data_IF_477318900405
#
_entry.id   IF_477318900405
#
_cell.length_a   1.000
_cell.length_b   1.000
_cell.length_c   1.000
_cell.angle_alpha   90.00
_cell.angle_beta   90.00
_cell.angle_gamma   90.00
#
_symmetry.space_group_name_H-M   'P 1'
#
loop_
_entity.id
_entity.type
_entity.pdbx_description
1 polymer ?
#
# COMPACT_ATOMS: atom_id res chain seq x y z
N UNK A 1 16.66 -6.43 -4.19
CA UNK A 1 15.41 -7.35 -3.66
C UNK A 1 15.06 -7.16 -2.24
N UNK A 2 13.83 -8.12 -1.58
CA UNK A 2 13.24 -7.85 -0.73
C UNK A 2 13.38 -9.28 0.10
N UNK A 3 14.08 -9.32 1.49
CA UNK A 3 14.05 -10.79 2.12
C UNK A 3 12.60 -10.52 3.30
N UNK A 4 11.84 -11.57 3.19
CA UNK A 4 11.24 -11.80 4.09
C UNK A 4 11.14 -12.84 5.57
N UNK A 5 10.73 -12.30 6.30
CA UNK A 5 10.81 -13.19 7.27
C UNK A 5 9.15 -13.24 8.37
N UNK A 6 8.79 -14.21 9.21
CA UNK A 6 8.44 -14.52 9.90
C UNK A 6 9.05 -14.07 11.39
N UNK A 7 7.94 -13.02 12.03
CA UNK A 7 8.46 -12.64 13.38
C UNK A 7 7.56 -12.85 14.57
N UNK A 8 8.03 -13.84 15.17
CA UNK A 8 7.43 -13.58 16.50
C UNK A 8 7.76 -13.95 17.78
N UNK A 9 7.65 -13.39 18.90
CA UNK A 9 8.43 -13.12 20.26
C UNK A 9 9.75 -12.75 20.43
N UNK A 10 10.43 -11.65 19.09
CA UNK A 10 11.28 -11.36 19.01
C UNK A 10 12.64 -12.07 18.61
N UNK A 11 11.94 -13.31 17.45
CA UNK A 11 13.08 -13.89 16.48
C UNK A 11 12.32 -13.78 15.10
N UNK A 12 13.46 -14.00 14.25
CA UNK A 12 13.05 -13.35 12.93
C UNK A 12 13.46 -15.07 12.27
N UNK A 13 12.27 -16.05 11.14
CA UNK A 13 12.38 -16.79 10.44
C UNK A 13 12.51 -16.62 8.94
N UNK A 14 13.81 -16.83 8.08
CA UNK A 14 13.50 -16.55 7.54
C UNK A 14 12.58 -17.51 6.29
N UNK A 15 11.60 -16.70 5.16
CA UNK A 15 10.74 -17.04 4.10
C UNK A 15 11.62 -17.17 2.99
N UNK A 16 11.77 -16.18 2.36
CA UNK A 16 11.70 -16.13 0.80
C UNK A 16 12.87 -14.98 0.98
N UNK A 17 13.17 -14.61 -0.34
CA UNK A 17 14.05 -13.12 -1.00
C UNK A 17 12.63 -13.81 -2.21
N UNK A 18 12.48 -12.22 -2.58
CA UNK A 18 12.03 -11.22 -3.72
C UNK A 18 12.64 -10.89 -4.55
N UNK A 19 13.51 -11.03 -5.66
CA UNK A 19 14.84 -10.49 -6.01
C UNK A 19 14.13 -9.47 -7.53
N UNK A 20 13.20 -8.75 -6.83
CA UNK A 20 12.23 -7.85 -7.67
C UNK A 20 12.06 -6.52 -6.72
N UNK A 21 11.43 -5.87 -7.09
CA UNK A 21 10.71 -4.16 -6.41
C UNK A 21 9.19 -5.07 -6.09
N UNK A 22 8.84 -5.04 -4.93
CA UNK A 22 7.66 -5.27 -4.23
C UNK A 22 6.72 -4.37 -4.43
N UNK A 23 5.30 -4.43 -4.45
CA UNK A 23 4.30 -3.51 -4.48
C UNK A 23 4.39 -2.25 -3.46
N UNK A 24 4.72 -2.86 -2.52
CA UNK A 24 4.41 -1.70 -1.10
C UNK A 24 5.85 -0.97 -1.09
N UNK A 25 7.07 -0.79 -1.92
CA UNK A 25 8.30 -0.06 -2.06
C UNK A 25 8.25 1.15 -1.86
N UNK A 26 7.27 1.62 -1.84
CA UNK A 26 6.69 2.97 -1.89
C UNK A 26 6.91 3.47 -0.20
N UNK A 27 6.39 2.69 0.74
CA UNK A 27 6.43 2.49 2.16
C UNK A 27 8.02 3.02 2.76
N UNK A 28 9.13 2.27 1.92
CA UNK A 28 10.41 2.74 2.18
C UNK A 28 11.04 3.66 1.89
N UNK A 29 10.31 4.15 0.67
CA UNK A 29 10.52 5.52 -0.26
C UNK A 29 9.95 7.00 0.63
N UNK A 30 8.95 6.67 1.14
CA UNK A 30 8.59 7.41 2.29
C UNK A 30 9.17 8.17 3.54
N UNK A 31 9.74 6.84 3.79
CA UNK A 31 10.30 7.23 5.70
C UNK A 31 11.96 7.10 5.05
N UNK A 32 12.23 6.94 4.04
CA UNK A 32 13.98 6.82 3.64
C UNK A 32 14.16 8.06 2.86
N UNK A 33 13.93 8.71 2.07
CA UNK A 33 13.86 9.36 0.78
C UNK A 33 14.38 8.90 -0.38
N UNK A 34 14.64 7.50 -0.11
CA UNK A 34 15.38 6.98 -1.26
C UNK A 34 14.57 6.21 -2.33
N UNK A 35 14.85 7.09 -3.87
CA UNK A 35 14.21 6.45 -4.67
C UNK A 35 14.77 5.03 -4.84
N UNK A 36 14.08 3.99 -4.82
CA UNK A 36 14.23 3.09 -5.33
C UNK A 36 14.26 2.47 -6.64
N UNK A 37 13.28 2.73 -7.41
CA UNK A 37 13.30 2.67 -8.61
C UNK A 37 14.52 3.17 -9.88
N UNK A 38 14.55 4.46 -9.02
CA UNK A 38 15.78 5.17 -9.79
C UNK A 38 17.52 4.57 -9.61
N UNK A 39 17.49 4.00 -8.54
CA UNK A 39 18.75 3.18 -8.02
C UNK A 39 18.74 1.77 -8.83
N UNK A 40 17.57 1.69 -8.83
CA UNK A 40 17.70 -0.04 -9.53
C UNK A 40 18.01 0.54 -11.22
N UNK A 41 17.45 1.60 -11.84
CA UNK A 41 17.99 2.02 -13.09
C UNK A 41 19.44 2.24 -13.12
N UNK A 42 20.22 2.83 -11.99
CA UNK A 42 21.65 3.24 -12.13
C UNK A 42 22.27 1.99 -12.07
N UNK A 43 22.04 1.09 -11.05
CA UNK A 43 22.78 -0.34 -10.93
C UNK A 43 22.53 -1.22 -12.24
N UNK A 44 21.47 -0.90 -13.05
CA UNK A 44 21.52 -1.72 -14.26
C UNK A 44 22.41 -0.89 -15.18
N UNK A 45 22.24 -0.03 -15.25
CA UNK A 45 23.54 0.70 -15.88
C UNK A 45 24.62 0.82 -15.73
N UNK A 46 25.30 -0.06 -14.23
CA UNK A 46 26.29 -0.01 -14.28
C UNK A 46 26.76 0.89 -12.73
N UNK A 47 26.17 1.70 -12.72
CA UNK A 47 26.42 3.35 -11.80
C UNK A 47 26.55 2.35 -10.17
N UNK A 48 27.52 2.99 -9.12
CA UNK A 48 27.36 2.25 -7.74
C UNK A 48 25.96 3.11 -7.43
N UNK A 49 25.40 2.39 -6.08
CA UNK A 49 24.85 2.74 -5.33
C UNK A 49 24.95 4.00 -5.09
N UNK A 50 23.40 4.87 -5.09
CA UNK A 50 23.70 6.57 -4.74
C UNK A 50 23.88 6.87 -2.90
N UNK A 51 23.61 5.82 -2.23
CA UNK A 51 23.32 5.75 -0.65
C UNK A 51 24.24 4.60 -0.35
N UNK A 52 24.43 5.25 1.31
CA UNK A 52 25.32 3.94 1.82
C UNK A 52 24.35 3.86 2.89
N UNK A 53 24.54 2.64 3.60
CA UNK A 53 23.33 2.12 4.98
C UNK A 53 23.76 3.49 5.80
N UNK A 54 24.75 4.28 5.94
CA UNK A 54 24.94 5.05 7.07
C UNK A 54 23.77 6.56 6.79
N UNK A 55 23.66 6.26 4.93
CA UNK A 55 22.87 7.53 4.58
C UNK A 55 21.23 7.45 5.32
N UNK A 56 20.84 6.06 4.83
CA UNK A 56 19.19 5.42 5.54
C UNK A 56 18.69 5.81 6.75
N UNK A 57 18.01 6.84 7.06
CA UNK A 57 17.90 7.34 8.24
C UNK A 57 16.50 7.37 8.03
N UNK A 58 15.61 6.46 8.62
CA UNK A 58 14.25 6.65 8.87
C UNK A 58 13.67 7.46 9.74
N UNK A 59 12.30 7.73 9.30
CA UNK A 59 11.75 9.19 9.30
C UNK A 59 10.56 9.04 8.95
N UNK A 60 9.68 9.04 10.16
CA UNK A 60 7.99 9.51 9.93
C UNK A 60 7.71 8.36 10.13
N UNK A 61 6.20 7.70 9.95
CA UNK A 61 4.93 6.73 9.44
C UNK A 61 4.92 6.72 8.44
N UNK A 62 4.44 5.82 7.21
CA UNK A 62 4.12 6.15 5.99
C UNK A 62 3.03 4.51 6.63
N UNK A 63 2.34 4.53 5.62
CA UNK A 63 1.25 3.54 5.54
C UNK A 63 0.58 3.48 4.07
N UNK A 64 0.82 2.26 2.92
CA UNK A 64 0.08 2.14 1.68
C UNK A 64 -1.06 1.22 1.79
N UNK A 65 -2.12 1.57 1.52
CA UNK A 65 -3.52 0.87 0.93
C UNK A 65 -3.58 0.43 -0.27
N UNK A 66 -3.17 -0.56 -0.61
CA UNK A 66 -3.99 -1.38 -2.73
C UNK A 66 -5.32 -1.14 -2.60
N UNK A 67 -5.67 -0.36 -3.29
CA UNK A 67 -6.73 -0.30 -3.80
C UNK A 67 -7.08 -0.82 -5.47
N UNK A 68 -7.83 -1.69 -4.93
CA UNK A 68 -8.03 -3.16 -5.98
C UNK A 68 -9.22 -3.04 -6.73
N UNK A 69 -9.68 -3.59 -7.80
CA UNK A 69 -11.16 -3.20 -8.31
C UNK A 69 -11.27 -4.39 -7.99
N UNK A 70 -12.53 -4.53 -6.83
CA UNK A 70 -12.64 -5.81 -5.99
C UNK A 70 -13.74 -5.68 -5.09
N UNK A 71 -14.22 -6.69 -4.86
CA UNK A 71 -15.46 -6.91 -3.91
C UNK A 71 -15.09 -6.55 -2.66
N UNK A 72 -15.14 -5.59 -1.77
CA UNK A 72 -14.65 -5.41 -0.41
C UNK A 72 -14.62 -6.30 0.41
N UNK A 73 -15.38 -7.45 0.60
CA UNK A 73 -15.60 -8.47 1.58
C UNK A 73 -15.83 -10.05 0.82
N UNK A 74 -15.46 -10.25 -0.51
CA UNK A 74 -15.47 -11.23 -0.78
C UNK A 74 -14.42 -11.78 -1.76
N UNK A 75 -13.28 -10.39 -1.96
CA UNK A 75 -12.11 -10.19 -2.78
C UNK A 75 -12.87 -10.45 -4.47
N UNK A 76 -14.05 -10.72 -4.63
CA UNK A 76 -13.83 -11.06 -5.97
C UNK A 76 -13.82 -10.18 -7.52
N UNK A 77 -12.91 -10.47 -8.08
CA UNK A 77 -12.52 -9.24 -8.89
C UNK A 77 -13.88 -8.33 -9.95
N UNK A 78 -13.59 -7.28 -9.75
CA UNK A 78 -14.55 -6.35 -10.58
C UNK A 78 -14.24 -5.74 -11.48
N UNK A 79 -13.78 -6.51 -12.70
CA UNK A 79 -13.35 -5.30 -14.01
C UNK A 79 -14.69 -4.86 -14.34
N UNK A 80 -14.29 -3.82 -15.12
CA UNK A 80 -15.41 -2.98 -15.98
C UNK A 80 -14.68 -1.31 -16.50
N UNK A 81 -15.77 -0.57 -16.52
CA UNK A 81 -15.54 1.02 -16.61
C UNK A 81 -15.35 1.98 -15.28
N UNK A 82 -14.43 2.48 -15.26
CA UNK A 82 -13.99 3.46 -14.24
C UNK A 82 -14.82 4.66 -14.81
N UNK A 83 -16.03 4.84 -14.16
CA UNK A 83 -16.91 6.07 -14.54
C UNK A 83 -16.61 7.13 -14.09
N UNK A 84 -15.99 7.75 -12.67
CA UNK A 84 -15.43 8.27 -12.24
C UNK A 84 -14.31 8.20 -11.22
N UNK A 85 -13.24 8.89 -11.05
CA UNK A 85 -12.11 9.10 -10.48
C UNK A 85 -11.31 10.25 -9.97
N UNK A 86 -10.91 10.14 -9.20
CA UNK A 86 -10.78 11.49 -8.23
C UNK A 86 -9.68 10.99 -7.12
N UNK A 87 -8.53 11.50 -7.32
CA UNK A 87 -7.22 11.09 -6.28
C UNK A 87 -7.24 12.30 -5.19
N UNK A 88 -6.82 11.34 -4.16
CA UNK A 88 -6.60 12.79 -3.03
C UNK A 88 -5.41 13.71 -2.70
N UNK A 89 -5.25 14.82 -2.54
CA UNK A 89 -4.06 15.52 -2.30
C UNK A 89 -3.96 15.94 -1.38
N UNK A 90 -2.77 16.59 -1.23
CA UNK A 90 -1.99 17.42 -0.28
C UNK A 90 -0.90 16.97 0.56
N UNK A 91 -0.28 17.40 1.36
CA UNK A 91 1.18 17.27 1.89
C UNK A 91 1.14 15.63 2.67
N UNK A 92 2.00 14.78 2.31
CA UNK A 92 2.32 13.25 2.72
C UNK A 92 1.53 12.94 1.88
N UNK A 93 0.73 12.60 0.73
CA UNK A 93 0.06 11.91 0.38
C UNK A 93 0.48 11.51 -0.96
N UNK A 94 0.37 10.51 -1.88
CA UNK A 94 1.13 10.09 -3.30
C UNK A 94 -0.13 9.29 -3.22
N UNK A 95 -0.35 9.15 -4.28
CA UNK A 95 -0.85 8.04 -5.22
C UNK A 95 -0.53 7.52 -6.79
N UNK A 96 0.18 6.46 -6.48
CA UNK A 96 0.47 5.86 -7.73
C UNK A 96 -0.72 4.84 -8.50
N UNK A 97 -0.79 5.11 -9.40
CA UNK A 97 -1.96 5.02 -10.32
C UNK A 97 -1.62 4.92 -11.54
N UNK A 98 -2.28 4.40 -12.80
CA UNK A 98 -2.54 4.58 -14.14
C UNK A 98 -3.68 4.77 -14.62
N UNK A 99 -4.63 4.49 -13.88
CA UNK A 99 -6.38 4.62 -14.07
C UNK A 99 -6.98 5.87 -14.15
N UNK A 100 -8.05 6.20 -15.03
CA UNK A 100 -8.45 7.37 -15.02
C UNK A 100 -9.87 7.30 -15.41
N UNK A 101 -10.79 8.61 -15.05
CA UNK A 101 -12.35 8.32 -15.99
C UNK A 101 -11.94 7.73 -16.89
N UNK A 102 -13.23 6.71 -17.53
CA UNK A 102 -13.13 6.75 -18.78
C UNK A 102 -12.10 5.31 -18.98
N UNK A 103 -11.08 4.69 -17.71
CA UNK A 103 -10.34 3.48 -18.49
C UNK A 103 -10.67 2.22 -17.64
N UNK A 104 -10.39 1.42 -18.60
CA UNK A 104 -11.29 -0.05 -18.60
C UNK A 104 -10.47 -1.19 -17.73
N UNK A 105 -10.94 -1.54 -16.61
CA UNK A 105 -9.96 -2.22 -16.08
C UNK A 105 -10.55 -3.71 -16.45
N UNK A 106 -9.13 -4.41 -17.23
CA UNK A 106 -9.42 -5.62 -17.98
C UNK A 106 -9.47 -6.81 -17.29
N UNK A 107 -10.26 -7.96 -17.46
CA UNK A 107 -10.47 -9.29 -16.50
C UNK A 107 -9.19 -10.28 -16.83
N UNK A 108 -8.19 -9.87 -17.11
CA UNK A 108 -7.17 -10.67 -17.37
C UNK A 108 -6.11 -10.33 -16.85
N UNK A 109 -5.53 -9.46 -16.03
CA UNK A 109 -4.56 -8.58 -15.41
C UNK A 109 -5.09 -8.42 -13.51
N UNK A 110 -3.85 -8.58 -12.85
CA UNK A 110 -4.11 -8.36 -11.23
C UNK A 110 -5.20 -7.00 -10.95
N UNK A 111 -6.00 -6.94 -9.88
CA UNK A 111 -7.00 -5.92 -10.04
C UNK A 111 -6.49 -4.70 -9.66
N UNK A 112 -5.39 -4.68 -9.04
CA UNK A 112 -4.37 -3.79 -8.52
C UNK A 112 -4.87 -2.31 -9.21
N UNK A 113 -4.99 -1.46 -9.48
CA UNK A 113 -5.85 0.26 -9.96
C UNK A 113 -4.94 1.17 -8.81
N UNK A 114 -4.42 1.33 -8.01
CA UNK A 114 -3.85 2.03 -7.41
C UNK A 114 -3.31 1.62 -6.14
N UNK A 115 -1.94 2.20 -5.43
CA UNK A 115 -1.56 2.62 -4.14
C UNK A 115 -1.29 4.07 -3.78
N UNK A 116 -2.48 3.88 -2.63
CA UNK A 116 -2.35 5.31 -1.69
C UNK A 116 -1.64 5.09 -0.77
N UNK A 117 -0.51 5.73 -0.74
CA UNK A 117 0.33 5.90 0.41
C UNK A 117 0.12 7.22 1.47
N UNK A 118 0.35 6.91 2.52
CA UNK A 118 0.48 8.30 3.28
C UNK A 118 1.83 8.25 4.31
N UNK A 119 1.83 9.90 4.21
CA UNK A 119 2.97 10.12 5.14
C UNK A 119 3.02 11.11 6.47
N UNK A 120 3.43 10.82 7.71
CA UNK A 120 3.68 11.59 8.97
C UNK A 120 4.45 11.21 9.91
N UNK A 121 4.80 12.61 10.51
CA UNK A 121 6.11 12.08 11.39
C UNK A 121 5.27 10.91 12.60
N UNK A 122 4.40 10.59 12.65
CA UNK A 122 3.96 9.98 13.70
C UNK A 122 2.79 8.70 13.19
N UNK A 123 2.77 7.29 13.72
CA UNK A 123 1.91 6.67 13.34
C UNK A 123 0.24 7.38 13.49
N UNK A 124 -0.23 8.37 14.60
CA UNK A 124 -1.44 8.32 14.92
C UNK A 124 -2.00 9.64 13.19
N UNK A 125 -0.81 10.56 13.14
CA UNK A 125 -0.68 11.39 12.17
C UNK A 125 -0.90 10.77 11.08
N UNK A 126 -0.50 9.61 10.47
CA UNK A 126 -0.48 9.36 9.25
C UNK A 126 -1.63 8.50 9.30
N UNK A 127 -2.22 7.71 10.70
CA UNK A 127 -3.97 7.16 10.12
C UNK A 127 -4.72 8.34 9.87
N UNK A 128 -4.49 9.69 10.94
CA UNK A 128 -5.51 10.65 10.39
C UNK A 128 -5.69 10.94 9.15
N UNK A 129 -4.71 10.71 8.50
CA UNK A 129 -4.26 11.44 6.99
C UNK A 129 -4.73 10.51 5.92
N UNK A 130 -4.72 9.23 6.53
CA UNK A 130 -4.97 8.31 5.45
C UNK A 130 -6.44 7.97 5.52
N UNK A 131 -7.12 8.89 6.57
CA UNK A 131 -8.62 8.86 6.96
C UNK A 131 -9.20 9.68 6.07
N UNK A 132 -8.51 10.69 6.30
CA UNK A 132 -8.69 11.85 5.12
C UNK A 132 -8.72 11.71 4.03
N UNK A 133 -7.75 10.84 3.46
CA UNK A 133 -7.34 10.26 1.75
C UNK A 133 -8.22 9.19 1.13
N UNK A 134 -8.42 8.45 2.44
CA UNK A 134 -9.63 7.80 1.56
C UNK A 134 -10.85 8.01 1.71
N UNK A 135 -11.36 9.18 2.46
CA UNK A 135 -12.51 9.80 2.22
C UNK A 135 -13.04 10.85 1.32
N UNK A 136 -11.46 11.17 0.73
CA UNK A 136 -11.60 11.94 -0.35
C UNK A 136 -11.42 11.11 -2.17
N UNK A 137 -10.92 10.11 -1.37
CA UNK A 137 -10.72 9.31 -3.18
C UNK A 137 -12.17 8.89 -3.48
N UNK A 138 -12.29 8.88 -4.83
CA UNK A 138 -13.50 8.51 -5.58
C UNK A 138 -13.34 7.42 -6.80
N UNK A 139 -13.89 6.45 -6.70
CA UNK A 139 -13.55 5.38 -7.58
C UNK A 139 -14.89 4.63 -8.24
N UNK A 140 -15.52 5.66 -8.97
CA UNK A 140 -16.78 4.99 -9.68
C UNK A 140 -16.74 3.74 -10.65
N UNK A 141 -17.82 3.31 -11.18
CA UNK A 141 -18.03 2.33 -12.13
C UNK A 141 -17.94 0.93 -11.74
N UNK A 142 -17.02 0.50 -10.58
CA UNK A 142 -16.59 -0.67 -10.58
C UNK A 142 -16.41 -0.89 -9.03
N UNK A 143 -16.19 -2.20 -8.39
CA UNK A 143 -16.41 -2.40 -6.77
C UNK A 143 -15.04 -2.51 -6.31
N UNK A 144 -14.81 -1.66 -5.44
CA UNK A 144 -13.14 -1.46 -4.96
C UNK A 144 -13.15 -2.20 -3.32
N UNK A 145 -11.73 -1.89 -3.07
CA UNK A 145 -11.63 -2.33 -1.72
C UNK A 145 -11.81 -0.92 -0.99
N UNK A 146 -12.02 0.24 -1.28
CA UNK A 146 -12.10 1.23 -0.77
C UNK A 146 -13.13 1.08 0.73
N UNK A 147 -14.45 0.56 0.85
CA UNK A 147 -14.50 0.41 1.67
C UNK A 147 -13.98 -0.41 2.81
N UNK A 148 -13.61 -1.71 2.57
CA UNK A 148 -12.77 -2.13 3.42
C UNK A 148 -11.53 -1.34 4.05
N UNK A 149 -10.70 -0.24 3.51
CA UNK A 149 -9.89 0.44 3.83
C UNK A 149 -10.18 1.60 5.06
N UNK A 150 -11.85 2.25 4.44
CA UNK A 150 -12.42 2.68 5.28
C UNK A 150 -12.32 1.95 6.76
N UNK A 151 -13.13 1.40 6.53
CA UNK A 151 -13.40 0.48 7.66
C UNK A 151 -12.15 -0.20 8.97
N UNK A 152 -11.17 -0.12 8.21
CA UNK A 152 -9.68 -0.61 8.79
C UNK A 152 -9.25 0.65 9.45
N UNK A 153 -9.43 1.74 8.62
CA UNK A 153 -8.40 2.63 9.53
C UNK A 153 -9.28 3.21 10.44
N UNK A 154 -10.78 2.96 11.06
CA UNK A 154 -11.21 3.65 11.81
C UNK A 154 -10.84 1.73 13.12
N UNK A 155 -10.81 1.13 12.55
CA UNK A 155 -10.36 -0.05 14.02
C UNK A 155 -9.39 0.49 14.69
N UNK A 156 -9.74 -0.11 16.07
CA UNK A 156 -8.61 0.13 17.13
C UNK A 156 -7.83 -1.01 17.09
N UNK A 157 -7.83 -1.58 16.63
CA UNK A 157 -6.05 -2.91 16.62
C UNK A 157 -5.07 -2.20 15.44
N UNK A 158 -6.27 -2.00 13.98
CA UNK A 158 -4.98 -1.67 12.98
C UNK A 158 -4.74 -0.02 13.46
N UNK A 159 -4.91 0.59 14.40
CA UNK A 159 -4.44 1.95 14.87
C UNK A 159 -3.57 1.85 15.78
N UNK A 160 -3.63 0.64 16.69
CA UNK A 160 -2.79 0.59 17.62
C UNK A 160 -1.66 -0.34 17.20
N UNK A 161 -2.06 -1.72 15.44
CA UNK A 161 -0.83 -1.94 14.83
C UNK A 161 -1.15 -3.41 15.85
N UNK A 162 -2.18 -4.05 16.49
CA UNK A 162 -2.70 -5.41 16.88
C UNK A 162 -3.30 -6.05 16.21
N UNK A 163 -2.48 -6.68 15.49
CA UNK A 163 -3.31 -7.52 14.41
C UNK A 163 -1.92 -8.67 13.69
N UNK A 164 -2.75 -9.96 14.19
CA UNK A 164 -1.83 -11.13 13.24
C UNK A 164 -2.45 -11.36 11.74
N UNK A 165 -1.51 -12.85 11.24
CA UNK A 165 -1.57 -12.91 10.05
C UNK A 165 -3.30 -13.40 9.99
N UNK A 166 -4.09 -13.83 11.10
CA UNK A 166 -5.24 -14.63 11.07
C UNK A 166 -6.44 -13.74 11.45
N UNK A 167 -6.25 -12.22 11.71
CA UNK A 167 -7.38 -11.17 11.99
C UNK A 167 -7.80 -10.52 11.29
N UNK A 168 -7.80 -10.50 9.94
CA UNK A 168 -8.40 -10.00 9.09
C UNK A 168 -9.89 -10.93 8.76
N UNK A 169 -8.83 -12.32 8.85
CA UNK A 169 -9.85 -13.33 8.16
C UNK A 169 -11.38 -13.03 9.71
N UNK A 170 -10.98 -13.36 10.88
CA UNK A 170 -11.89 -12.90 11.83
C UNK A 170 -12.43 -11.53 12.00
N UNK A 171 -11.78 -10.73 11.25
CA UNK A 171 -12.56 -9.51 11.01
C UNK A 171 -13.84 -9.28 10.19
N UNK A 172 -13.55 -9.85 9.48
CA UNK A 172 -14.62 -10.13 8.77
C UNK A 172 -15.62 -10.83 8.37
N UNK A 173 -15.35 -11.92 9.56
CA UNK A 173 -16.41 -13.39 9.51
C UNK A 173 -16.03 -14.14 8.48
N UNK A 174 -15.00 -14.41 8.22
CA UNK A 174 -14.83 -15.21 7.02
C UNK A 174 -14.17 -16.85 7.94
N UNK A 175 -15.18 -17.70 7.83
CA UNK A 175 -14.81 -19.04 8.49
C UNK A 175 -14.05 -19.43 7.66
N UNK A 176 -13.26 -20.67 8.45
CA UNK A 176 -12.23 -21.74 7.91
C UNK A 176 -13.30 -22.59 7.71
#
# INVERSE_FOLDING_TARGET
GTIEFLYENGQFYFIEMNTRLQVEHPVTEMITGVDLVQEQIRIAAGEKLSVTQKDVVIKGHAIECRINAENPETFTPSPGLISDFHAPGGLGIRLDSAVYSGYRVPPHYDSLIGKLIVYAPTRAEAIARLRRALGEMVVGGVETTLPLHMRLVDNKDVQKGEYDIHWLEKFLGMKK
#
